data_IF_232378869906
#
_entry.id   IF_232378869906
#
_cell.length_a   1.000
_cell.length_b   1.000
_cell.length_c   1.000
_cell.angle_alpha   90.00
_cell.angle_beta   90.00
_cell.angle_gamma   90.00
#
_symmetry.space_group_name_H-M   'P 1'
#
loop_
_entity.id
_entity.type
_entity.pdbx_description
1 polymer ?
#
# COMPACT_ATOMS: atom_id res chain seq x y z
N UNK A 1 -26.21 -0.05 -18.70
CA UNK A 1 -25.68 -0.89 -17.54
C UNK A 1 -24.26 -1.02 -17.74
N UNK A 2 -23.23 -0.99 -16.95
CA UNK A 2 -21.94 -1.02 -17.12
C UNK A 2 -21.30 -2.49 -16.78
N UNK A 3 -22.37 -3.00 -16.29
CA UNK A 3 -21.88 -3.93 -16.19
C UNK A 3 -22.27 -5.56 -16.48
N UNK A 4 -21.64 -6.25 -17.26
CA UNK A 4 -22.53 -7.56 -17.71
C UNK A 4 -22.19 -8.66 -17.11
N UNK A 5 -22.09 -8.70 -15.20
CA UNK A 5 -21.82 -9.94 -14.33
C UNK A 5 -23.64 -10.04 -13.54
N UNK A 6 -24.05 -8.82 -13.84
CA UNK A 6 -25.05 -8.70 -13.05
C UNK A 6 -26.12 -7.44 -13.45
N UNK A 7 -27.61 -7.45 -12.79
CA UNK A 7 -28.60 -6.43 -13.30
C UNK A 7 -28.81 -5.43 -12.92
N UNK A 8 -27.12 -5.25 -12.24
CA UNK A 8 -27.36 -3.62 -11.38
C UNK A 8 -27.62 -2.88 -12.37
N UNK A 9 -28.60 -1.66 -12.47
CA UNK A 9 -28.48 -0.12 -13.32
C UNK A 9 -27.92 0.99 -12.05
N UNK A 10 -27.13 1.59 -12.92
CA UNK A 10 -26.45 2.91 -12.13
C UNK A 10 -26.65 3.97 -12.66
N UNK A 11 -27.05 4.65 -12.14
CA UNK A 11 -27.36 6.21 -12.73
C UNK A 11 -25.94 6.70 -12.96
N UNK A 12 -26.28 8.01 -14.09
CA UNK A 12 -25.12 8.78 -14.14
C UNK A 12 -23.69 9.35 -13.24
N UNK A 13 -25.03 9.48 -12.21
CA UNK A 13 -24.23 10.40 -11.47
C UNK A 13 -23.16 9.13 -10.09
N UNK A 14 -24.04 7.98 -10.48
CA UNK A 14 -23.58 7.26 -9.18
C UNK A 14 -22.00 6.22 -10.02
N UNK A 15 -22.17 6.61 -11.42
CA UNK A 15 -20.81 6.11 -12.26
C UNK A 15 -19.83 6.99 -12.13
N UNK A 16 -20.17 8.11 -12.22
CA UNK A 16 -19.21 9.30 -11.90
C UNK A 16 -18.68 9.88 -10.57
N UNK A 17 -19.33 9.20 -9.87
CA UNK A 17 -19.10 9.24 -8.17
C UNK A 17 -17.69 8.05 -7.45
N UNK A 18 -18.46 7.11 -8.16
CA UNK A 18 -17.41 5.45 -8.05
C UNK A 18 -16.14 6.11 -8.78
N UNK A 19 -15.83 7.06 -9.49
CA UNK A 19 -15.03 7.65 -10.31
C UNK A 19 -14.24 8.19 -9.65
N UNK A 20 -14.98 9.47 -9.05
CA UNK A 20 -14.36 10.21 -8.46
C UNK A 20 -13.67 9.91 -7.35
N UNK A 21 -14.82 9.35 -6.50
CA UNK A 21 -14.30 8.67 -5.47
C UNK A 21 -12.86 7.42 -4.84
N UNK A 22 -12.48 6.72 -6.25
CA UNK A 22 -11.42 6.57 -6.89
C UNK A 22 -10.38 7.35 -6.36
N UNK A 23 -10.49 8.54 -7.47
CA UNK A 23 -9.56 9.74 -7.45
C UNK A 23 -9.30 10.00 -5.76
N UNK A 24 -9.79 10.11 -5.13
CA UNK A 24 -9.85 10.50 -3.35
C UNK A 24 -9.35 9.19 -2.52
N UNK A 25 -9.78 8.64 -2.66
CA UNK A 25 -9.50 6.99 -2.09
C UNK A 25 -8.93 6.45 -2.91
N UNK A 26 -7.58 5.29 -2.72
CA UNK A 26 -7.31 4.39 -3.24
C UNK A 26 -7.63 3.40 -2.86
N UNK A 27 -8.52 2.86 -2.08
CA UNK A 27 -9.31 1.54 -1.48
C UNK A 27 -9.92 1.40 -2.77
N UNK A 28 -10.35 2.49 -3.19
CA UNK A 28 -12.20 2.47 -3.76
C UNK A 28 -11.26 2.67 -5.60
N UNK A 29 -9.87 1.86 -5.65
CA UNK A 29 -9.24 2.05 -7.05
C UNK A 29 -9.32 0.60 -7.26
N UNK A 30 -9.67 -0.26 -8.41
CA UNK A 30 -10.46 0.37 -9.49
C UNK A 30 -12.16 0.40 -9.08
N UNK A 31 -12.79 1.29 -9.78
CA UNK A 31 -14.24 1.12 -9.76
C UNK A 31 -14.32 -0.42 -10.21
N UNK A 32 -15.16 -0.82 -9.82
CA UNK A 32 -15.79 -2.38 -9.84
C UNK A 32 -17.05 -2.73 -9.35
N UNK A 33 -18.06 -3.25 -10.05
CA UNK A 33 -18.96 -4.08 -9.55
C UNK A 33 -18.45 -5.66 -9.43
N UNK A 34 -19.18 -6.60 -10.25
CA UNK A 34 -18.72 -7.85 -11.07
C UNK A 34 -17.32 -7.97 -11.40
N UNK A 35 -17.38 -6.97 -12.02
CA UNK A 35 -16.06 -6.62 -12.94
C UNK A 35 -15.71 -5.21 -12.82
N UNK A 36 -14.33 -5.15 -13.04
CA UNK A 36 -13.85 -3.64 -13.14
C UNK A 36 -14.25 -2.52 -14.34
N UNK A 37 -14.79 -1.78 -13.84
CA UNK A 37 -15.42 -0.75 -15.07
C UNK A 37 -14.40 -0.53 -15.83
N UNK A 38 -14.80 -0.26 -17.46
CA UNK A 38 -13.69 0.24 -18.43
C UNK A 38 -13.70 1.69 -18.27
N UNK A 39 -12.38 2.57 -18.14
CA UNK A 39 -12.65 3.82 -18.35
C UNK A 39 -13.63 4.66 -18.97
N UNK A 40 -14.00 3.94 -20.54
CA UNK A 40 -14.17 4.62 -21.34
C UNK A 40 -15.90 4.67 -21.37
N UNK A 41 -16.73 3.90 -20.11
CA UNK A 41 -17.92 3.72 -19.71
C UNK A 41 -17.91 5.23 -19.12
N UNK A 42 -16.68 5.43 -18.16
CA UNK A 42 -16.81 6.89 -17.35
C UNK A 42 -16.41 8.43 -18.39
N UNK A 43 -15.73 7.99 -19.44
CA UNK A 43 -15.49 9.32 -20.42
C UNK A 43 -16.89 9.95 -20.30
N UNK A 44 -17.89 9.23 -20.65
CA UNK A 44 -19.38 9.78 -21.12
C UNK A 44 -20.00 10.97 -20.30
N UNK A 45 -19.20 10.21 -18.66
CA UNK A 45 -20.59 11.10 -17.74
C UNK A 45 -19.48 12.16 -17.15
N UNK A 46 -17.90 12.03 -17.14
CA UNK A 46 -16.80 12.38 -16.45
C UNK A 46 -16.52 13.63 -17.35
N UNK A 47 -16.08 15.13 -16.91
CA UNK A 47 -15.37 15.79 -17.60
C UNK A 47 -14.46 15.71 -17.64
N UNK A 48 -13.54 16.49 -18.71
CA UNK A 48 -12.44 16.18 -19.53
C UNK A 48 -11.19 16.82 -17.85
N UNK A 49 -10.96 17.34 -17.19
CA UNK A 49 -10.55 17.95 -16.10
C UNK A 49 -10.77 16.55 -15.34
N UNK A 50 -11.58 15.75 -15.05
CA UNK A 50 -11.75 14.62 -14.02
C UNK A 50 -11.24 13.68 -14.34
N UNK A 51 -11.61 13.63 -15.41
CA UNK A 51 -10.73 12.52 -16.17
C UNK A 51 -9.28 12.26 -16.38
N UNK A 52 -8.70 13.27 -16.82
CA UNK A 52 -7.47 13.01 -16.77
C UNK A 52 -6.65 13.19 -14.91
N UNK A 53 -8.13 13.78 -14.17
CA UNK A 53 -7.45 13.27 -12.65
C UNK A 53 -7.54 12.11 -11.94
N UNK A 54 -8.60 11.31 -13.23
CA UNK A 54 -8.58 9.70 -12.68
C UNK A 54 -7.45 8.94 -13.76
N UNK A 55 -7.19 9.41 -14.43
CA UNK A 55 -6.24 8.93 -15.34
C UNK A 55 -4.58 8.85 -14.58
N UNK A 56 -4.21 10.32 -13.50
CA UNK A 56 -3.35 10.24 -13.13
C UNK A 56 -3.15 9.74 -12.08
N UNK A 57 -4.25 9.67 -11.28
CA UNK A 57 -4.49 8.93 -9.84
C UNK A 57 -4.18 7.47 -10.14
N UNK A 58 -4.99 6.63 -11.41
CA UNK A 58 -4.96 5.41 -11.87
C UNK A 58 -3.35 5.18 -12.31
N UNK A 59 -2.83 5.85 -13.16
CA UNK A 59 -1.41 5.66 -13.13
C UNK A 59 -0.19 5.64 -11.95
N UNK A 60 -0.76 6.20 -10.57
CA UNK A 60 -0.42 6.19 -9.80
C UNK A 60 -0.99 5.01 -8.77
N UNK A 61 -1.88 4.58 -8.69
CA UNK A 61 -2.44 2.99 -8.39
C UNK A 61 -1.39 2.03 -9.25
N UNK A 62 -1.31 1.65 -10.35
CA UNK A 62 -0.55 0.96 -10.92
C UNK A 62 0.91 0.59 -10.77
N UNK A 63 1.42 2.22 -10.17
CA UNK A 63 3.07 2.26 -10.12
C UNK A 63 3.07 1.39 -8.56
N UNK A 64 3.94 0.16 -9.09
CA UNK A 64 4.62 -0.58 -7.96
C UNK A 64 5.88 0.51 -7.01
N UNK A 65 6.30 0.84 -7.57
CA UNK A 65 7.24 1.98 -6.60
C UNK A 65 7.43 3.22 -7.13
N UNK A 66 6.17 3.91 -5.95
CA UNK A 66 5.43 5.27 -6.21
C UNK A 66 6.52 6.01 -5.82
N UNK A 67 6.64 6.97 -6.25
CA UNK A 67 7.55 8.57 -6.19
C UNK A 67 6.94 9.66 -6.02
N UNK A 68 7.03 10.62 -4.88
CA UNK A 68 6.48 11.78 -4.53
C UNK A 68 7.07 12.87 -4.66
N UNK A 69 6.98 13.70 -4.59
CA UNK A 69 7.56 15.21 -4.38
C UNK A 69 7.84 15.27 -2.95
N UNK A 70 9.11 15.25 -2.47
CA UNK A 70 9.17 15.27 -1.00
C UNK A 70 9.02 16.54 -0.13
N UNK A 71 8.56 17.80 -1.21
CA UNK A 71 8.51 19.33 -0.82
C UNK A 71 7.02 18.90 -0.09
N UNK A 72 6.57 19.08 1.59
CA UNK A 72 4.94 18.85 1.68
C UNK A 72 3.90 19.40 0.99
N UNK A 73 4.12 20.96 0.79
CA UNK A 73 3.16 21.80 -0.35
C UNK A 73 3.11 21.17 -1.68
N UNK A 74 3.87 20.41 -1.98
CA UNK A 74 3.60 19.50 -3.30
C UNK A 74 2.73 18.06 -3.46
N UNK A 75 3.64 17.22 -2.93
CA UNK A 75 3.60 15.75 -2.24
C UNK A 75 2.98 15.11 -3.54
N UNK A 76 3.06 15.46 -4.94
CA UNK A 76 2.74 15.11 -6.22
C UNK A 76 3.16 13.89 -6.72
N UNK A 77 2.51 12.97 -6.98
CA UNK A 77 3.26 11.81 -7.59
C UNK A 77 3.81 11.98 -8.77
N UNK A 78 4.85 11.57 -9.01
CA UNK A 78 5.36 11.50 -10.02
C UNK A 78 5.99 10.37 -10.97
N UNK A 79 5.22 10.45 -12.43
CA UNK A 79 5.49 8.71 -12.70
C UNK A 79 6.62 8.34 -13.27
N UNK A 80 6.99 6.94 -13.28
CA UNK A 80 8.37 6.59 -13.73
C UNK A 80 9.08 7.30 -15.47
N UNK A 81 8.08 7.57 -15.97
CA UNK A 81 8.42 8.08 -17.38
C UNK A 81 9.31 9.30 -16.83
N UNK A 82 9.03 10.26 -16.03
CA UNK A 82 9.16 11.30 -15.83
C UNK A 82 10.61 11.41 -15.14
N UNK A 83 10.89 10.06 -14.33
CA UNK A 83 12.53 9.72 -13.91
C UNK A 83 13.14 9.58 -14.59
N UNK A 84 14.12 10.49 -15.53
CA UNK A 84 15.01 9.88 -16.20
C UNK A 84 16.66 9.44 -15.18
N UNK A 85 17.11 8.52 -15.70
CA UNK A 85 18.00 8.05 -14.77
C UNK A 85 18.04 7.12 -13.50
N UNK A 86 17.00 6.02 -13.58
CA UNK A 86 17.09 4.88 -12.95
C UNK A 86 18.22 4.15 -13.41
N UNK A 87 19.72 4.01 -13.06
CA UNK A 87 20.78 3.20 -13.49
C UNK A 87 20.69 1.96 -12.71
N UNK A 88 20.51 1.26 -12.93
CA UNK A 88 20.35 -0.36 -12.32
C UNK A 88 21.18 -0.21 -11.54
N UNK A 89 20.95 -0.72 -10.60
CA UNK A 89 21.84 -1.29 -9.07
C UNK A 89 23.40 -2.14 -9.32
N UNK A 90 22.94 -2.74 -10.94
CA UNK A 90 24.23 -3.44 -11.16
C UNK A 90 25.00 -2.52 -11.39
N UNK A 91 25.64 -1.29 -11.88
CA UNK A 91 26.31 -0.18 -12.40
C UNK A 91 26.63 1.18 -11.64
N UNK A 92 26.96 1.00 -10.07
CA UNK A 92 27.39 2.12 -9.62
C UNK A 92 28.52 2.74 -9.73
N UNK A 93 28.65 3.45 -10.81
CA UNK A 93 30.06 3.74 -11.34
C UNK A 93 30.09 5.28 -11.76
N UNK A 94 28.88 5.41 -11.67
CA UNK A 94 28.58 7.02 -12.57
C UNK A 94 28.35 8.08 -11.67
N UNK A 95 28.85 9.43 -11.79
CA UNK A 95 28.53 10.19 -10.90
C UNK A 95 27.36 11.10 -10.53
N UNK A 96 26.87 11.09 -9.13
CA UNK A 96 25.68 11.57 -8.74
C UNK A 96 25.30 12.66 -8.93
N UNK A 97 25.01 13.16 -10.27
CA UNK A 97 24.93 13.91 -10.85
C UNK A 97 23.39 14.20 -12.08
N UNK A 98 22.43 13.25 -11.69
CA UNK A 98 21.28 12.55 -12.72
C UNK A 98 20.05 12.99 -11.34
N UNK A 99 19.86 14.25 -11.30
CA UNK A 99 18.98 14.38 -10.54
C UNK A 99 17.50 14.83 -11.73
N UNK A 100 15.92 14.49 -11.24
CA UNK A 100 15.25 14.81 -11.92
C UNK A 100 14.26 15.88 -11.24
N UNK A 101 13.38 17.04 -11.70
CA UNK A 101 12.72 17.53 -11.61
C UNK A 101 11.54 17.27 -11.13
N UNK A 102 10.89 17.73 -9.82
CA UNK A 102 9.02 18.08 -9.92
C UNK A 102 8.69 18.72 -11.42
N UNK A 103 7.36 18.25 -11.66
CA UNK A 103 6.93 18.95 -13.40
C UNK A 103 6.20 20.11 -12.53
N UNK A 104 5.64 19.81 -11.09
CA UNK A 104 4.51 21.17 -10.66
C UNK A 104 5.81 22.12 -9.94
N UNK A 105 6.35 21.86 -8.95
CA UNK A 105 7.75 22.90 -8.73
C UNK A 105 8.81 22.96 -8.86
N UNK A 106 9.17 22.30 -9.63
CA UNK A 106 10.66 21.99 -10.24
C UNK A 106 12.05 21.98 -9.32
N UNK A 107 11.34 21.96 -8.39
CA UNK A 107 12.53 21.04 -7.20
C UNK A 107 13.57 19.90 -7.88
N UNK A 108 14.44 19.76 -7.54
CA UNK A 108 15.66 18.67 -8.11
C UNK A 108 15.48 17.42 -6.85
N UNK A 109 14.98 16.53 -7.60
CA UNK A 109 14.84 15.18 -6.60
C UNK A 109 16.13 14.20 -6.75
N UNK A 110 16.85 13.70 -5.82
CA UNK A 110 17.90 12.20 -5.92
C UNK A 110 16.85 11.46 -6.40
N UNK A 111 17.84 10.62 -7.20
CA UNK A 111 16.62 9.02 -7.90
C UNK A 111 17.48 8.02 -6.59
N UNK A 112 18.42 8.57 -5.93
CA UNK A 112 18.45 7.12 -4.94
C UNK A 112 17.89 7.25 -3.91
N UNK A 113 18.19 8.13 -3.00
CA UNK A 113 17.11 8.64 -1.85
C UNK A 113 15.89 8.63 -1.89
N UNK A 114 15.74 9.67 -3.30
CA UNK A 114 14.30 9.95 -3.50
C UNK A 114 13.79 11.46 -2.17
N UNK A 115 14.64 12.06 -1.66
CA UNK A 115 14.68 13.64 -1.12
C UNK A 115 14.91 14.12 -1.98
N UNK A 116 15.41 15.50 -1.61
CA UNK A 116 15.59 16.93 -2.63
C UNK A 116 16.88 16.30 -3.13
N UNK A 117 17.60 17.27 -4.13
CA UNK A 117 18.49 16.81 -4.34
C UNK A 117 19.50 17.90 -3.96
N UNK A 118 20.69 16.74 -3.83
CA UNK A 118 22.04 17.33 -2.94
C UNK A 118 23.35 16.83 -3.53
N UNK A 119 23.88 17.80 -3.87
CA UNK A 119 25.33 17.65 -4.31
C UNK A 119 26.68 17.61 -3.64
N UNK A 120 27.12 16.52 -3.52
CA UNK A 120 28.22 16.22 -2.74
C UNK A 120 28.25 15.54 -1.49
N UNK A 121 26.75 15.62 -1.17
CA UNK A 121 26.71 14.65 0.00
C UNK A 121 25.82 12.99 -0.05
N UNK A 122 26.77 12.36 0.85
CA UNK A 122 26.08 11.03 0.64
C UNK A 122 24.31 10.87 0.67
N UNK A 123 23.96 10.41 0.03
CA UNK A 123 22.16 9.96 0.56
C UNK A 123 22.02 9.50 1.99
N UNK A 124 21.15 10.38 2.46
CA UNK A 124 20.44 10.03 4.46
C UNK A 124 19.39 9.23 4.23
N UNK A 125 19.61 8.22 4.39
CA UNK A 125 19.09 6.70 4.46
C UNK A 125 18.74 6.46 6.10
N UNK A 126 18.87 7.49 6.96
CA UNK A 126 18.69 7.03 7.82
C UNK A 126 16.95 6.57 8.41
N UNK A 127 16.47 7.60 7.51
CA UNK A 127 14.40 7.97 8.16
C UNK A 127 14.11 6.19 7.60
N UNK A 128 14.64 5.70 6.09
CA UNK A 128 14.31 4.31 5.54
C UNK A 128 14.88 3.77 6.64
N UNK A 129 15.67 3.59 6.86
CA UNK A 129 16.32 2.45 8.07
C UNK A 129 15.65 1.87 9.44
N UNK A 130 15.08 3.08 9.52
CA UNK A 130 14.31 2.98 11.04
C UNK A 130 13.06 3.24 10.82
N UNK A 131 12.43 3.30 9.48
CA UNK A 131 11.16 2.79 8.92
C UNK A 131 11.05 0.91 8.85
N UNK A 132 12.15 0.54 8.08
CA UNK A 132 12.40 -0.98 8.29
C UNK A 132 12.72 -1.58 9.74
N UNK A 133 12.83 -0.97 10.57
CA UNK A 133 13.58 -1.69 11.83
C UNK A 133 11.67 -1.62 12.83
N UNK A 134 11.62 -0.41 12.47
CA UNK A 134 10.23 -0.30 13.04
C UNK A 134 8.93 -1.70 12.78
N UNK A 135 9.00 -1.81 10.76
CA UNK A 135 8.27 -2.87 10.59
C UNK A 135 8.52 -4.34 11.30
N UNK A 136 10.18 -4.74 10.80
CA UNK A 136 10.75 -5.50 11.88
C UNK A 136 10.44 -5.76 12.99
N UNK A 137 10.18 -4.80 13.49
CA UNK A 137 9.62 -4.87 15.20
C UNK A 137 8.28 -5.14 15.42
N UNK A 138 7.14 -5.10 14.38
CA UNK A 138 6.12 -5.12 14.93
C UNK A 138 5.24 -6.28 14.43
N UNK A 139 6.51 -7.42 13.68
CA UNK A 139 6.31 -8.48 12.75
C UNK A 139 5.88 -8.02 11.20
N UNK A 140 6.07 -7.20 10.63
CA UNK A 140 5.41 -6.74 9.10
C UNK A 140 6.57 -7.09 8.27
N UNK A 141 6.66 -7.87 7.21
CA UNK A 141 7.13 -8.06 6.10
C UNK A 141 6.43 -6.90 5.28
N UNK A 142 8.13 -6.23 4.10
CA UNK A 142 7.97 -6.22 3.06
C UNK A 142 6.97 -6.35 1.88
N UNK A 143 6.47 -6.08 1.41
CA UNK A 143 5.80 -6.48 -0.17
C UNK A 143 7.04 -7.00 -1.23
N UNK A 144 7.20 -7.75 -1.58
CA UNK A 144 8.36 -7.80 -2.68
C UNK A 144 8.48 -7.29 -4.14
N UNK A 145 6.77 -6.91 -4.60
CA UNK A 145 6.51 -6.22 -5.75
C UNK A 145 6.61 -4.68 -5.32
N UNK A 146 6.32 -4.12 -4.29
CA UNK A 146 5.76 -2.67 -4.36
C UNK A 146 6.29 -2.25 -2.71
N UNK A 147 7.11 -2.95 -1.96
CA UNK A 147 7.44 -2.24 -0.56
C UNK A 147 6.78 -2.19 0.29
N UNK A 148 5.82 -1.94 0.63
CA UNK A 148 4.09 -1.46 2.02
C UNK A 148 4.68 -3.00 2.72
N UNK A 149 4.84 -2.49 3.74
CA UNK A 149 4.26 -3.39 4.83
C UNK A 149 3.54 -4.10 4.76
N UNK A 150 3.11 -5.33 5.57
CA UNK A 150 2.51 -6.10 5.38
C UNK A 150 2.19 -7.12 6.81
N UNK A 151 1.54 -7.05 7.49
CA UNK A 151 1.62 -8.18 8.57
C UNK A 151 0.62 -9.53 8.35
N UNK A 152 0.74 -10.55 8.72
CA UNK A 152 0.22 -11.52 8.60
C UNK A 152 -0.54 -11.54 10.16
N UNK A 153 -1.87 -11.82 10.18
CA UNK A 153 -2.59 -11.60 11.41
C UNK A 153 -2.48 -13.35 11.88
N UNK A 154 -2.78 -14.26 10.70
CA UNK A 154 -2.94 -16.00 11.11
C UNK A 154 -2.96 -16.70 10.61
N UNK A 155 -3.26 -17.88 9.97
CA UNK A 155 -3.02 -18.92 9.20
C UNK A 155 -2.26 -19.03 8.00
N UNK A 156 -2.69 -18.80 6.85
CA UNK A 156 -1.89 -19.22 5.54
C UNK A 156 -0.40 -18.70 5.20
N UNK A 157 0.60 -19.03 4.58
CA UNK A 157 1.39 -17.99 4.02
C UNK A 157 1.45 -17.54 2.65
N UNK A 158 0.23 -17.74 2.23
CA UNK A 158 -0.01 -17.02 1.06
C UNK A 158 -1.02 -15.28 1.33
N UNK A 159 0.10 -14.40 1.23
CA UNK A 159 -0.31 -12.91 1.15
C UNK A 159 -0.41 -11.99 -0.28
N UNK A 160 -2.23 -11.22 0.12
CA UNK A 160 -2.29 -10.61 -0.88
C UNK A 160 -1.93 -9.44 0.03
N UNK A 161 -1.46 -8.93 -1.33
CA UNK A 161 -0.82 -7.08 -0.92
C UNK A 161 -1.39 -6.40 -1.99
N UNK A 162 -2.58 -5.38 -1.29
CA UNK A 162 -2.78 -3.92 -2.13
C UNK A 162 -2.46 -3.86 -3.44
N UNK A 163 -1.59 -3.91 -3.95
CA UNK A 163 -1.10 -3.49 -5.07
C UNK A 163 -1.47 -5.22 -5.90
N UNK A 164 -2.26 -5.25 -5.63
CA UNK A 164 -2.60 -7.26 -6.54
C UNK A 164 -1.21 -7.99 -6.51
N UNK A 165 -0.50 -8.11 -5.65
CA UNK A 165 0.68 -8.94 -5.43
C UNK A 165 0.68 -9.98 -4.61
N UNK A 166 0.82 -11.53 -4.67
CA UNK A 166 0.47 -12.59 -4.40
C UNK A 166 1.88 -13.15 -4.14
N UNK A 167 2.11 -13.79 -2.92
CA UNK A 167 3.69 -13.94 -2.99
C UNK A 167 2.99 -14.39 -1.06
N UNK A 168 4.04 -15.44 -0.84
CA UNK A 168 4.41 -16.31 0.31
C UNK A 168 4.96 -15.40 1.67
N UNK A 169 4.63 -15.56 2.28
CA UNK A 169 5.07 -14.74 3.62
C UNK A 169 6.45 -15.22 4.01
N UNK A 170 6.79 -16.78 4.01
CA UNK A 170 8.07 -17.37 4.36
C UNK A 170 9.37 -17.25 3.74
N UNK A 171 9.14 -17.17 2.55
CA UNK A 171 10.17 -16.71 1.59
C UNK A 171 10.32 -15.58 0.78
N UNK A 172 9.06 -14.70 1.20
CA UNK A 172 9.23 -13.66 -0.22
C UNK A 172 9.17 -13.66 -1.28
N UNK A 173 8.75 -14.62 -2.15
CA UNK A 173 8.40 -15.27 -3.29
C UNK A 173 7.12 -15.13 -3.70
N UNK A 174 6.99 -14.83 -5.38
CA UNK A 174 5.51 -15.20 -5.54
C UNK A 174 4.82 -16.20 -5.27
N UNK A 175 3.77 -16.50 -4.99
CA UNK A 175 2.99 -17.61 -4.66
C UNK A 175 2.89 -18.78 -5.76
N UNK A 176 3.26 -17.80 -6.66
CA UNK A 176 3.26 -19.11 -8.07
C UNK A 176 4.55 -19.75 -8.36
N UNK A 177 5.37 -19.36 -7.68
CA UNK A 177 6.68 -19.75 -7.74
C UNK A 177 7.12 -21.21 -7.05
N UNK A 178 6.24 -20.90 -5.02
CA UNK A 178 6.49 -21.79 -4.15
C UNK A 178 5.54 -22.58 -4.00
N UNK A 179 3.66 -22.12 -4.06
CA UNK A 179 2.49 -22.36 -3.93
C UNK A 179 2.39 -22.91 -2.32
N UNK A 180 3.32 -22.42 -1.63
CA UNK A 180 3.41 -22.49 0.09
C UNK A 180 4.12 -23.44 0.70
N UNK A 181 4.82 -24.28 -0.30
CA UNK A 181 6.29 -25.58 0.44
C UNK A 181 7.46 -24.83 0.47
N UNK A 182 7.50 -23.99 0.69
CA UNK A 182 8.94 -23.35 1.19
C UNK A 182 9.50 -24.02 2.70
N UNK A 183 10.75 -24.39 2.67
CA UNK A 183 11.16 -25.15 3.90
C UNK A 183 11.42 -23.73 5.02
N UNK A 184 10.13 -22.52 5.72
CA UNK A 184 10.39 -22.31 6.61
C UNK A 184 10.47 -22.65 7.51
N UNK A 185 11.46 -22.23 8.24
CA UNK A 185 12.15 -22.62 9.45
C UNK A 185 11.15 -21.83 11.19
N UNK A 186 9.81 -21.86 10.60
CA UNK A 186 9.10 -20.99 11.65
C UNK A 186 7.03 -21.52 11.54
N UNK A 187 7.19 -22.78 11.13
CA UNK A 187 6.21 -23.33 11.68
C UNK A 187 5.84 -23.87 12.73
N UNK A 188 7.22 -24.29 13.29
CA UNK A 188 6.45 -24.62 15.10
C UNK A 188 6.87 -23.44 16.13
N UNK A 189 6.33 -23.10 16.74
CA UNK A 189 5.76 -22.51 17.50
C UNK A 189 6.48 -20.91 17.09
N UNK A 190 5.89 -20.28 16.60
CA UNK A 190 5.94 -18.30 17.21
C UNK A 190 5.06 -18.39 18.07
N UNK A 191 5.29 -19.12 19.02
CA UNK A 191 5.35 -19.00 20.69
C UNK A 191 6.17 -18.65 21.85
N UNK A 192 7.24 -17.75 21.32
CA UNK A 192 8.40 -17.65 21.72
C UNK A 192 8.06 -16.53 22.49
N UNK A 193 8.28 -16.63 23.99
CA UNK A 193 8.59 -15.71 24.55
C UNK A 193 9.46 -15.36 24.61
N UNK A 194 9.09 -13.44 24.32
CA UNK A 194 10.18 -12.66 24.52
C UNK A 194 10.64 -12.09 26.32
N UNK A 195 11.04 -12.86 27.09
CA UNK A 195 11.60 -12.21 28.15
C UNK A 195 12.85 -11.54 28.04
N UNK A 196 12.96 -10.29 27.53
CA UNK A 196 13.63 -9.21 27.21
C UNK A 196 13.98 -8.92 28.66
N UNK A 197 15.10 -9.39 29.68
CA UNK A 197 15.94 -8.91 30.73
C UNK A 197 16.39 -7.59 30.57
N UNK A 198 15.63 -6.56 31.68
CA UNK A 198 15.94 -5.24 31.15
C UNK A 198 17.69 -4.63 31.55
N UNK A 199 18.50 -4.18 30.74
CA UNK A 199 20.08 -4.09 31.32
C UNK A 199 19.36 -2.11 31.20
N UNK A 200 19.60 -1.97 32.05
CA UNK A 200 19.68 -0.64 32.69
C UNK A 200 20.76 0.26 31.63
N UNK A 201 20.21 0.81 30.95
CA UNK A 201 20.78 2.12 30.19
C UNK A 201 20.53 2.80 29.23
N UNK A 202 20.47 4.15 29.84
CA UNK A 202 19.62 5.47 28.96
C UNK A 202 19.70 5.49 27.92
N UNK A 203 18.36 5.41 27.41
CA UNK A 203 17.80 5.77 25.84
C UNK A 203 16.37 5.48 25.47
N UNK A 204 15.35 6.03 25.23
CA UNK A 204 14.11 5.73 25.04
C UNK A 204 14.03 4.11 24.90
N UNK A 205 12.76 3.91 25.72
CA UNK A 205 12.33 2.59 25.28
C UNK A 205 11.77 2.13 23.88
N UNK A 206 12.06 1.11 23.62
CA UNK A 206 11.67 1.00 21.90
C UNK A 206 10.68 0.67 22.19
N UNK A 207 9.90 1.25 21.37
CA UNK A 207 8.48 0.69 21.21
C UNK A 207 7.92 -0.58 21.24
N UNK A 208 7.22 -0.77 22.59
CA UNK A 208 6.94 -2.14 22.76
C UNK A 208 5.44 -3.11 21.78
N UNK A 209 5.47 -3.49 21.30
CA UNK A 209 4.67 -4.06 20.17
C UNK A 209 3.45 -5.03 21.13
N UNK A 210 2.32 -4.50 21.75
CA UNK A 210 1.24 -4.30 22.45
C UNK A 210 0.66 -5.89 21.57
N UNK A 211 0.46 -5.98 20.75
CA UNK A 211 0.15 -6.57 19.67
C UNK A 211 1.26 -8.24 19.59
N UNK A 212 2.42 -8.42 20.20
CA UNK A 212 3.38 -9.31 20.52
C UNK A 212 1.95 -11.07 21.17
N UNK A 213 0.80 -10.40 21.57
CA UNK A 213 0.43 -11.93 22.31
C UNK A 213 0.08 -12.63 21.60
N UNK A 214 0.44 -13.66 21.52
CA UNK A 214 -0.61 -14.69 21.11
C UNK A 214 -2.30 -14.78 21.92
N UNK A 215 -2.93 -15.98 20.91
CA UNK A 215 -4.16 -16.08 21.80
C UNK A 215 -4.61 -16.28 22.82
N UNK A 216 -3.85 -17.20 23.77
CA UNK A 216 -3.76 -17.32 25.39
C UNK A 216 -3.39 -16.13 25.89
N UNK A 217 -2.54 -15.43 25.62
CA UNK A 217 -2.47 -14.02 26.23
C UNK A 217 -3.24 -12.98 25.91
N UNK A 218 -4.14 -13.02 25.13
CA UNK A 218 -5.89 -12.39 24.95
C UNK A 218 -6.80 -12.91 25.84
N UNK A 219 -7.05 -14.36 25.95
CA UNK A 219 -7.84 -15.12 26.35
C UNK A 219 -7.65 -14.92 28.44
N UNK A 220 -6.47 -14.40 28.47
CA UNK A 220 -6.04 -14.71 29.69
C UNK A 220 -5.87 -13.07 30.07
N UNK A 221 -5.85 -12.00 29.11
CA UNK A 221 -6.40 -10.93 29.84
C UNK A 221 -7.48 -10.24 30.26
N UNK A 222 -8.38 -11.01 30.38
CA UNK A 222 -9.83 -10.52 30.78
C UNK A 222 -10.48 -9.38 30.03
N UNK A 223 -9.89 -8.76 28.82
CA UNK A 223 -10.30 -8.03 28.01
C UNK A 223 -11.51 -8.21 27.58
N UNK A 224 -12.62 -7.25 28.12
CA UNK A 224 -13.79 -7.03 27.75
C UNK A 224 -14.01 -6.28 26.21
N UNK A 225 -14.48 -7.04 25.61
CA UNK A 225 -14.18 -6.48 23.56
C UNK A 225 -15.36 -6.13 23.61
N UNK A 226 -16.80 -6.03 24.33
CA UNK A 226 -18.34 -5.35 24.07
C UNK A 226 -18.84 -7.01 23.78
N UNK A 227 -20.17 -6.78 23.39
CA UNK A 227 -21.06 -7.83 22.47
C UNK A 227 -20.59 -7.69 20.99
N UNK A 228 -20.89 -8.88 20.56
CA UNK A 228 -21.05 -8.98 19.11
C UNK A 228 -21.50 -8.34 18.39
N UNK A 229 -21.50 -7.56 17.60
CA UNK A 229 -22.20 -6.65 16.36
C UNK A 229 -23.02 -7.51 16.12
N UNK A 230 -24.17 -7.14 16.04
CA UNK A 230 -25.43 -7.51 15.29
C UNK A 230 -25.19 -8.00 14.09
N UNK A 231 -25.96 -8.93 13.23
CA UNK A 231 -25.98 -9.33 12.29
C UNK A 231 -27.06 -8.70 11.10
N UNK A 232 -27.46 -7.51 11.27
CA UNK A 232 -28.09 -6.59 11.19
C UNK A 232 -26.79 -6.28 9.56
N UNK A 233 -27.52 -6.71 8.36
CA UNK A 233 -26.94 -6.24 7.20
C UNK A 233 -26.94 -5.07 6.92
N UNK A 234 -26.23 -3.69 7.10
CA UNK A 234 -26.17 -2.69 7.00
C UNK A 234 -26.17 -2.03 5.11
N UNK A 235 -27.72 -1.78 4.60
CA UNK A 235 -27.65 -1.61 3.82
C UNK A 235 -26.19 -1.13 2.84
N UNK A 236 -25.60 -1.69 1.36
CA UNK A 236 -24.62 -1.75 1.26
C UNK A 236 -24.36 -0.11 1.02
N UNK A 237 -23.50 1.00 1.20
CA UNK A 237 -23.66 2.25 1.68
C UNK A 237 -23.44 2.79 -0.10
N UNK A 238 -23.92 1.81 -1.29
CA UNK A 238 -23.88 2.64 -2.78
C UNK A 238 -25.62 2.02 -3.42
N UNK A 239 -26.42 1.47 -1.87
CA UNK A 239 -27.29 1.54 -2.98
C UNK A 239 -28.24 3.32 -2.91
N UNK A 240 -28.14 3.82 -3.80
CA UNK A 240 -29.06 4.76 -4.22
C UNK A 240 -30.68 4.14 -4.85
N UNK A 241 -31.21 4.45 -4.23
CA UNK A 241 -33.35 4.30 -4.39
C UNK A 241 -33.52 5.29 -5.68
N UNK A 242 -33.52 4.93 -7.38
CA UNK A 242 -33.50 5.07 -8.25
C UNK A 242 -35.02 4.77 -8.66
N UNK A 243 -35.71 5.68 -9.07
CA UNK A 243 -37.39 5.29 -9.90
C UNK A 243 -37.08 5.60 -11.11
N UNK A 244 -36.21 4.94 -12.34
CA UNK A 244 -36.43 5.27 -13.23
C UNK A 244 -37.78 4.88 -14.00
N UNK A 245 -38.46 5.86 -14.51
CA UNK A 245 -39.80 6.19 -15.12
C UNK A 245 -39.29 6.04 -16.50
#
# INVERSE_FOLDING_TARGET
QPCRGCDVSYCEDCIRNMFLQATRDSTSMPPRCCFIFSTMVALEFLTTAEADAYRLKFEEWVSTKKTYCPVPKCSRFIPDRAIKGRVSAKFATLPATACFSCPECHIGICPSCKQVAHSGKPCDNTAQDHEIAMLETYGYNKCPRCGHGVKRMYGCRHMQCRCGAHWCWGCLRSFEECDGGCDYPGSESEDGYDTGEARSGSSVEPPVNLDAGGRVVWEAAGADFGGEPDEEIHDPIWSCSHIFN
#
